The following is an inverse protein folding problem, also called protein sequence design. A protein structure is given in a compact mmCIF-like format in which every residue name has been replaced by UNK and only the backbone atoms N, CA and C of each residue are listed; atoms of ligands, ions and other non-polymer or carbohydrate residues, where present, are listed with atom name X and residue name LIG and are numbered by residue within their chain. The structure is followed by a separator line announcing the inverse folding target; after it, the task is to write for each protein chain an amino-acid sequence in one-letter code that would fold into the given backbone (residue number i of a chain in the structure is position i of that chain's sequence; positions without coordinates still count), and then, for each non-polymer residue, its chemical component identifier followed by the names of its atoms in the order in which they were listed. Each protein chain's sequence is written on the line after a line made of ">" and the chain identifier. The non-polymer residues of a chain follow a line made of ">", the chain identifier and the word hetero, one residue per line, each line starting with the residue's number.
data_IF_992222027222
#
_entry.id   IF_992222027222
#
_cell.length_a   1.000
_cell.length_b   1.000
_cell.length_c   1.000
_cell.angle_alpha   90.00
_cell.angle_beta   90.00
_cell.angle_gamma   90.00
#
_symmetry.space_group_name_H-M   'P 1'
#
loop_
_entity.id
_entity.type
_entity.pdbx_description
1 polymer ?
#
# COMPACT_ATOMS: atom_id res chain seq x y z
N UNK A 1 -18.62 12.45 -11.14
CA UNK A 1 -19.43 13.49 -10.52
C UNK A 1 -20.77 13.58 -10.79
N UNK A 2 -21.66 13.56 -9.54
CA UNK A 2 -22.73 13.69 -9.55
C UNK A 2 -23.26 14.92 -8.44
N UNK A 3 -24.18 16.25 -9.39
CA UNK A 3 -24.51 17.13 -8.47
C UNK A 3 -25.28 16.96 -7.99
N UNK A 4 -25.46 17.45 -6.37
CA UNK A 4 -27.14 17.02 -6.10
C UNK A 4 -28.09 18.26 -6.48
N UNK A 5 -29.46 17.68 -6.50
CA UNK A 5 -30.73 18.61 -7.05
C UNK A 5 -30.49 19.56 -5.60
N UNK A 6 -31.18 20.97 -5.69
CA UNK A 6 -31.34 21.61 -5.16
C UNK A 6 -30.33 22.09 -4.08
N UNK A 7 -28.65 22.01 -4.68
CA UNK A 7 -27.73 22.38 -4.12
C UNK A 7 -26.66 22.29 -4.71
N UNK A 8 -25.64 23.73 -4.49
CA UNK A 8 -24.32 23.65 -5.88
C UNK A 8 -23.13 23.00 -5.26
N UNK A 9 -23.95 22.09 -4.42
CA UNK A 9 -22.27 20.92 -4.20
C UNK A 9 -23.02 19.69 -5.12
N UNK A 10 -21.30 19.13 -5.44
CA UNK A 10 -20.78 18.20 -6.33
C UNK A 10 -19.96 16.85 -5.65
N UNK A 11 -20.70 15.69 -5.62
CA UNK A 11 -19.68 14.64 -4.82
C UNK A 11 -19.21 13.79 -5.68
N UNK A 12 -18.15 13.12 -6.10
CA UNK A 12 -17.58 11.88 -6.05
C UNK A 12 -17.55 10.64 -5.68
N UNK A 13 -18.74 9.53 -6.00
CA UNK A 13 -19.37 8.35 -5.39
C UNK A 13 -18.31 7.64 -5.01
N UNK A 14 -17.59 7.23 -6.02
CA UNK A 14 -16.30 6.41 -6.06
C UNK A 14 -15.34 6.89 -7.14
N UNK A 15 -13.80 6.61 -7.34
CA UNK A 15 -12.80 6.89 -8.16
C UNK A 15 -12.01 5.28 -8.83
N UNK A 16 -13.10 5.24 -9.87
CA UNK A 16 -12.09 3.62 -10.53
C UNK A 16 -11.25 4.35 -11.54
N UNK A 17 -10.29 3.51 -11.54
CA UNK A 17 -9.35 3.97 -12.79
C UNK A 17 -10.03 3.19 -13.71
N UNK A 18 -8.93 3.42 -14.48
CA UNK A 18 -9.55 2.98 -16.31
C UNK A 18 -9.06 1.35 -16.48
N UNK A 19 -8.58 0.81 -15.71
CA UNK A 19 -8.23 -0.80 -15.47
C UNK A 19 -9.48 -1.24 -15.13
N UNK A 20 -10.00 -2.59 -16.39
CA UNK A 20 -10.81 -3.31 -15.85
C UNK A 20 -10.31 -4.65 -14.60
N UNK A 21 -10.60 -4.54 -13.79
CA UNK A 21 -10.52 -5.64 -12.86
C UNK A 21 -10.79 -7.20 -13.32
N UNK A 22 -9.36 -7.83 -13.40
CA UNK A 22 -9.47 -9.52 -14.12
C UNK A 22 -10.38 -10.39 -12.85
N UNK A 23 -11.36 -11.09 -13.69
CA UNK A 23 -11.92 -11.76 -12.52
C UNK A 23 -10.79 -13.15 -12.57
N UNK A 24 -11.01 -13.74 -11.15
CA UNK A 24 -10.14 -14.94 -11.45
C UNK A 24 -10.77 -16.10 -10.88
N UNK A 25 -10.67 -17.41 -10.71
CA UNK A 25 -11.32 -18.38 -10.00
C UNK A 25 -11.44 -18.12 -8.54
N UNK A 26 -10.01 -17.55 -7.86
CA UNK A 26 -9.94 -17.48 -6.57
C UNK A 26 -10.94 -15.97 -6.03
N UNK A 27 -11.17 -16.00 -5.39
CA UNK A 27 -12.45 -14.86 -4.68
C UNK A 27 -11.29 -14.05 -4.32
N UNK A 28 -9.99 -13.89 -3.53
CA UNK A 28 -8.98 -13.37 -3.09
C UNK A 28 -8.24 -12.50 -4.29
N UNK A 29 -7.77 -13.60 -5.09
CA UNK A 29 -7.51 -12.60 -6.54
C UNK A 29 -8.13 -11.68 -7.18
N UNK A 30 -9.46 -12.30 -7.14
CA UNK A 30 -10.48 -11.34 -7.85
C UNK A 30 -10.86 -9.89 -6.67
N UNK A 31 -10.86 -10.24 -5.77
CA UNK A 31 -10.91 -8.64 -4.57
C UNK A 31 -9.60 -8.07 -4.89
N UNK A 32 -8.61 -8.51 -4.80
CA UNK A 32 -7.56 -8.24 -5.14
C UNK A 32 -7.36 -6.87 -6.40
N UNK A 33 -7.92 -7.53 -7.40
CA UNK A 33 -7.51 -7.32 -8.60
C UNK A 33 -8.74 -6.14 -8.42
N UNK A 34 -9.74 -5.77 -7.52
CA UNK A 34 -11.10 -4.88 -7.71
C UNK A 34 -10.16 -4.20 -6.80
N UNK A 35 -9.63 -4.28 -5.71
CA UNK A 35 -8.69 -3.29 -5.02
C UNK A 35 -7.77 -2.52 -5.95
N UNK A 36 -6.76 -2.91 -6.72
CA UNK A 36 -5.91 -2.61 -7.85
C UNK A 36 -6.50 -1.54 -8.49
N UNK A 37 -7.78 -1.71 -9.12
CA UNK A 37 -8.71 -1.13 -10.28
C UNK A 37 -8.78 0.04 -9.27
N UNK A 38 -9.18 0.83 -8.22
CA UNK A 38 -9.62 1.60 -7.61
C UNK A 38 -8.31 2.77 -7.18
N UNK A 39 -8.61 3.72 -7.42
CA UNK A 39 -7.60 5.33 -7.04
C UNK A 39 -7.13 5.53 -5.83
N UNK A 40 -8.13 5.17 -4.77
CA UNK A 40 -7.85 5.65 -3.63
C UNK A 40 -6.40 4.88 -3.27
N UNK A 41 -6.69 3.54 -3.58
CA UNK A 41 -5.76 2.13 -3.26
C UNK A 41 -4.41 2.19 -4.02
N UNK A 42 -4.41 2.94 -5.37
CA UNK A 42 -3.10 3.25 -6.01
C UNK A 42 -2.31 4.78 -5.57
N UNK A 43 -3.25 5.70 -5.20
CA UNK A 43 -2.71 6.53 -4.54
C UNK A 43 -2.12 6.26 -3.18
N UNK A 44 -2.48 5.51 -2.33
CA UNK A 44 -1.59 5.37 -1.36
C UNK A 44 -0.56 4.78 -1.61
N UNK A 45 -0.30 3.81 -2.48
CA UNK A 45 0.56 2.38 -3.09
C UNK A 45 1.59 3.29 -3.69
N UNK A 46 1.32 4.56 -4.49
CA UNK A 46 2.16 5.65 -5.47
C UNK A 46 3.03 5.98 -4.03
N UNK A 47 1.96 6.96 -3.41
CA UNK A 47 3.11 7.69 -1.82
C UNK A 47 4.17 6.99 -1.07
N UNK A 48 3.43 5.20 -1.06
CA UNK A 48 4.75 4.75 -0.33
C UNK A 48 5.93 4.47 -1.11
N UNK A 49 5.70 3.72 -2.59
CA UNK A 49 6.79 3.58 -3.26
C UNK A 49 7.80 4.90 -3.46
N UNK A 50 6.87 5.90 -3.74
CA UNK A 50 7.92 7.23 -3.73
C UNK A 50 8.62 7.33 -2.71
N UNK A 51 8.24 7.17 -1.17
CA UNK A 51 9.35 7.39 0.13
C UNK A 51 10.25 6.16 0.02
N UNK A 52 9.88 5.48 -0.16
CA UNK A 52 10.50 3.89 -0.55
C UNK A 52 11.67 4.17 -1.47
N UNK A 53 11.50 5.07 -2.59
CA UNK A 53 12.59 5.49 -3.20
C UNK A 53 13.55 6.45 -2.88
N UNK A 54 13.47 7.58 -2.54
CA UNK A 54 14.26 8.27 -1.49
C UNK A 54 14.64 7.94 -0.48
N UNK A 55 13.89 7.27 0.59
CA UNK A 55 14.85 6.47 1.90
C UNK A 55 16.05 5.40 1.06
N UNK A 56 15.66 4.70 -0.21
CA UNK A 56 16.38 3.97 -0.47
C UNK A 56 17.56 4.77 -1.03
N UNK A 57 17.78 5.34 -1.98
CA UNK A 57 18.35 6.41 -2.48
C UNK A 57 19.36 6.93 -1.56
N UNK A 58 18.97 7.62 -0.51
CA UNK A 58 19.81 7.97 0.75
C UNK A 58 20.37 6.86 1.84
N UNK A 59 19.97 6.06 1.83
CA UNK A 59 20.52 4.59 2.17
C UNK A 59 21.28 3.71 1.75
N UNK A 60 21.19 4.00 0.41
CA UNK A 60 21.75 2.89 -0.35
C UNK A 60 23.31 3.41 0.10
N UNK A 61 24.17 2.52 0.67
CA UNK A 61 25.56 2.43 1.26
C UNK A 61 25.67 2.74 2.75
N UNK A 62 24.79 2.95 3.53
CA UNK A 62 24.81 2.94 4.52
C UNK A 62 24.43 1.75 5.77
N UNK A 63 23.49 1.10 5.24
CA UNK A 63 23.47 -0.71 5.73
C UNK A 63 24.34 -1.47 5.92
N UNK A 64 24.61 -2.51 7.07
CA UNK A 64 25.63 -3.22 6.51
C UNK A 64 24.87 -4.67 5.94
N UNK A 65 24.16 -5.04 6.90
CA UNK A 65 22.96 -6.33 6.56
C UNK A 65 21.75 -5.88 5.88
N UNK A 66 21.59 -7.58 5.13
CA UNK A 66 19.88 -7.38 4.90
C UNK A 66 18.81 -7.35 5.85
N UNK A 67 19.10 -7.71 7.06
CA UNK A 67 18.48 -8.20 8.33
C UNK A 67 18.14 -6.47 8.80
N UNK A 68 19.36 -5.97 9.39
CA UNK A 68 19.49 -4.38 9.64
C UNK A 68 18.39 -3.79 8.64
N UNK A 69 18.41 -3.78 7.34
CA UNK A 69 17.31 -2.82 6.53
C UNK A 69 16.02 -3.64 6.43
N UNK A 70 15.54 -5.00 6.25
CA UNK A 70 14.25 -5.39 6.91
C UNK A 70 13.36 -4.80 8.19
N UNK A 71 14.51 -5.35 9.29
CA UNK A 71 13.87 -4.21 10.57
C UNK A 71 13.73 -2.71 10.58
N UNK A 72 14.48 -2.32 9.95
CA UNK A 72 14.11 -0.49 9.23
C UNK A 72 12.57 -0.24 8.51
N UNK A 73 12.91 -0.93 7.79
CA UNK A 73 11.55 -1.07 6.80
C UNK A 73 10.29 -1.31 7.79
N UNK A 74 10.51 -2.54 8.26
CA UNK A 74 9.10 -3.03 8.84
C UNK A 74 9.01 -1.96 10.28
N UNK A 75 9.64 -1.44 10.70
CA UNK A 75 9.81 -0.35 12.03
C UNK A 75 8.92 0.66 11.46
N UNK A 76 9.53 1.06 9.72
CA UNK A 76 8.89 2.82 9.21
C UNK A 76 7.26 2.35 8.56
N UNK A 77 7.01 1.78 8.15
CA UNK A 77 6.42 1.10 7.52
C UNK A 77 4.92 1.43 8.73
N UNK A 78 5.59 0.60 9.88
CA UNK A 78 4.23 0.22 11.13
C UNK A 78 3.74 1.84 11.62
N UNK A 79 4.58 2.24 11.33
CA UNK A 79 4.18 4.41 11.56
C UNK A 79 2.76 4.71 10.69
N UNK A 80 2.60 4.10 9.97
CA UNK A 80 1.34 4.62 9.06
C UNK A 80 0.02 3.01 9.04
N UNK A 81 0.70 2.34 9.78
CA UNK A 81 -0.53 0.81 10.12
C UNK A 81 -1.10 1.15 11.51
N UNK A 82 -2.51 0.90 11.23
CA UNK A 82 -3.49 1.19 12.30
C UNK A 82 -4.02 -0.39 12.82
N UNK A 83 -3.07 -0.65 13.88
CA UNK A 83 -3.52 -1.51 14.63
C UNK A 83 -4.91 -2.27 15.49
N UNK A 84 -6.06 -1.02 15.35
CA UNK A 84 -7.23 -1.33 15.43
C UNK A 84 -8.04 -0.24 14.48
N UNK A 85 -8.13 -0.69 13.44
CA UNK A 85 -9.23 0.07 12.51
C UNK A 85 -11.04 -0.14 13.33
N UNK A 86 -10.81 -0.88 14.30
CA UNK A 86 -12.78 -0.92 14.54
C UNK A 86 -12.85 0.21 15.45
N UNK A 87 -11.84 0.89 16.54
CA UNK A 87 -11.74 1.65 17.61
C UNK A 87 -11.24 3.25 17.14
N UNK A 88 -10.62 3.29 16.00
CA UNK A 88 -10.15 4.21 15.80
C UNK A 88 -10.82 5.28 14.62
N UNK A 89 -10.87 6.46 15.39
CA UNK A 89 -11.33 7.42 14.77
C UNK A 89 -11.46 7.54 12.99
N UNK A 90 -11.87 8.34 12.38
CA UNK A 90 -11.97 8.57 11.15
C UNK A 90 -11.10 9.21 10.53
N UNK A 91 -10.67 9.81 11.25
CA UNK A 91 -9.17 11.19 11.49
C UNK A 91 -7.90 10.13 11.05
N UNK A 92 -8.07 9.25 11.98
CA UNK A 92 -6.62 8.68 12.32
C UNK A 92 -6.84 7.21 11.07
N UNK A 93 -7.82 7.05 10.42
CA UNK A 93 -8.23 5.87 9.46
C UNK A 93 -8.11 6.61 8.30
N UNK A 94 -8.07 8.29 7.88
CA UNK A 94 -7.42 8.57 6.44
C UNK A 94 -6.00 8.77 6.87
N UNK A 95 -5.54 9.30 8.31
CA UNK A 95 -3.63 9.05 8.44
C UNK A 95 -2.91 8.12 7.97
N UNK A 96 -3.44 7.00 8.41
CA UNK A 96 -3.20 5.56 9.18
C UNK A 96 -4.05 4.41 7.70
N UNK A 97 -3.63 4.53 6.50
CA UNK A 97 -4.46 4.13 5.45
C UNK A 97 -4.33 2.03 5.11
N UNK A 98 -3.00 1.79 6.09
CA UNK A 98 -2.76 0.91 6.21
C UNK A 98 -3.77 0.14 7.34
N UNK A 99 -3.72 -1.13 6.77
CA UNK A 99 -4.68 -2.47 8.31
C UNK A 99 -3.53 -3.37 8.64
N UNK A 100 -2.46 -3.34 7.48
CA UNK A 100 -1.28 -4.20 7.80
C UNK A 100 -0.56 -3.87 6.58
N UNK A 101 1.00 -4.33 7.31
CA UNK A 101 2.02 -4.01 6.60
C UNK A 101 2.96 -4.99 6.75
N UNK A 102 3.56 -5.86 6.03
CA UNK A 102 4.75 -6.37 6.10
C UNK A 102 5.58 -6.31 5.10
N UNK A 103 7.29 -5.95 5.44
CA UNK A 103 8.43 -5.51 4.15
C UNK A 103 9.00 -7.08 4.23
N UNK A 104 9.53 -7.45 3.12
CA UNK A 104 10.16 -8.73 2.90
C UNK A 104 11.10 -8.07 2.20
N UNK A 105 12.21 -8.40 2.60
CA UNK A 105 13.68 -8.09 1.76
C UNK A 105 14.57 -9.07 1.08
N UNK A 106 14.77 -9.49 0.01
CA UNK A 106 15.63 -10.54 -0.54
C UNK A 106 16.92 -9.84 -1.53
N UNK A 107 17.76 -10.59 -1.81
CA UNK A 107 18.91 -10.48 -2.16
C UNK A 107 18.62 -11.21 -3.43
N UNK A 108 19.33 -10.68 -4.27
CA UNK A 108 18.88 -11.54 -5.83
C UNK A 108 19.87 -12.39 -6.29
N UNK A 109 20.22 -13.68 -6.00
CA UNK A 109 21.27 -13.99 -6.24
C UNK A 109 22.11 -14.06 -8.24
N UNK A 110 22.59 -13.15 -8.58
CA UNK A 110 23.24 -12.82 -9.53
C UNK A 110 23.55 -11.49 -10.05
N UNK A 111 23.23 -10.46 -8.88
CA UNK A 111 22.94 -9.24 -9.32
C UNK A 111 22.86 -8.35 -7.54
N UNK A 112 24.31 -8.85 -7.14
CA UNK A 112 24.57 -8.14 -5.31
C UNK A 112 24.09 -6.58 -5.39
N UNK A 113 23.33 -5.98 -5.97
CA UNK A 113 22.86 -4.90 -5.67
C UNK A 113 21.35 -4.70 -5.98
N UNK A 114 20.50 -5.46 -5.95
CA UNK A 114 19.01 -5.30 -6.43
C UNK A 114 18.27 -6.03 -5.10
N UNK A 115 17.58 -5.89 -4.44
CA UNK A 115 16.60 -6.20 -3.42
C UNK A 115 14.83 -6.17 -3.96
N UNK A 116 14.52 -7.11 -4.08
CA UNK A 116 13.05 -7.39 -4.48
C UNK A 116 12.76 -7.00 -2.95
N UNK A 117 11.64 -6.32 -2.97
CA UNK A 117 10.32 -5.58 -2.00
C UNK A 117 9.23 -6.00 -2.00
N UNK A 118 8.45 -6.65 -0.97
CA UNK A 118 7.12 -6.80 -1.52
C UNK A 118 6.23 -6.19 -0.32
N UNK A 119 5.63 -5.27 -1.18
CA UNK A 119 4.73 -5.06 0.27
C UNK A 119 3.40 -5.10 0.33
N UNK A 120 3.10 -6.57 0.73
CA UNK A 120 1.41 -6.83 1.09
C UNK A 120 0.49 -5.96 1.72
N UNK A 121 -0.84 -5.68 1.14
CA UNK A 121 -1.51 -5.02 1.20
C UNK A 121 -2.46 -5.96 2.00
N UNK A 122 -3.22 -5.91 3.21
CA UNK A 122 -3.82 -6.73 4.25
C UNK A 122 -4.77 -7.99 3.75
N UNK A 123 -5.16 -6.88 2.81
CA UNK A 123 -6.03 -8.18 1.79
C UNK A 123 -5.79 -9.60 1.10
N UNK A 124 -4.62 -9.62 1.44
CA UNK A 124 -3.68 -10.98 0.39
C UNK A 124 -3.98 -12.29 1.67
N UNK A 125 -4.74 -11.94 2.70
CA UNK A 125 -4.48 -12.87 4.11
C UNK A 125 -5.99 -13.78 3.65
N UNK A 126 -6.14 -14.80 3.59
CA UNK A 126 -7.36 -15.72 4.14
C UNK A 126 -7.58 -15.73 5.42
N UNK A 127 -8.89 -15.33 5.98
CA UNK A 127 -9.03 -15.80 7.14
C UNK A 127 -9.11 -17.13 7.38
#
# INVERSE_FOLDING_TARGET
>A
MIHRKNSDYAAFIGAQSLQKPQEYYDPDATANANLSARLPYLFACSRFAHFLKCIVRDKIGSFKEREDMQRWLNEWIMNYVDADPVNSSQETKARRPLAAAEVVVEEVEGQSRLLRREILPASAFPA
#
